data_IF_006804192159
#
_entry.id   IF_006804192159
#
_cell.length_a   1.000
_cell.length_b   1.000
_cell.length_c   1.000
_cell.angle_alpha   90.00
_cell.angle_beta   90.00
_cell.angle_gamma   90.00
#
_symmetry.space_group_name_H-M   'P 1'
#
loop_
_entity.id
_entity.type
_entity.pdbx_description
1 polymer ?
#
# COMPACT_ATOMS: atom_id res chain seq x y z
N UNK A 1 13.61 -9.96 -0.56
CA UNK A 1 14.30 -10.70 -1.71
C UNK A 1 13.17 -9.99 -3.26
N UNK A 2 11.75 -10.10 -3.12
CA UNK A 2 11.22 -9.49 -4.05
C UNK A 2 11.31 -8.14 -4.58
N UNK A 3 12.01 -6.75 -3.60
CA UNK A 3 11.93 -6.03 -3.56
C UNK A 3 13.25 -5.78 -4.72
N UNK A 4 14.34 -6.61 -4.82
CA UNK A 4 15.47 -6.68 -5.82
C UNK A 4 14.24 -6.96 -7.10
N UNK A 5 14.00 -7.89 -7.38
CA UNK A 5 13.31 -7.97 -8.75
C UNK A 5 12.20 -6.79 -9.11
N UNK A 6 11.52 -6.17 -8.36
CA UNK A 6 11.00 -4.95 -9.15
C UNK A 6 11.93 -4.05 -9.58
N UNK A 7 12.42 -3.37 -8.28
CA UNK A 7 13.56 -2.51 -8.61
C UNK A 7 14.45 -2.86 -9.97
N UNK A 8 14.99 -4.22 -10.03
CA UNK A 8 15.73 -4.37 -11.24
C UNK A 8 14.86 -4.44 -12.60
N UNK A 9 13.47 -4.60 -12.61
CA UNK A 9 12.83 -5.26 -13.56
C UNK A 9 12.79 -3.39 -14.27
N UNK A 10 12.43 -2.16 -13.28
CA UNK A 10 11.96 -0.94 -13.14
C UNK A 10 12.86 -0.41 -13.70
N UNK A 11 14.15 0.23 -13.56
CA UNK A 11 16.02 0.16 -14.07
C UNK A 11 15.73 -0.14 -15.32
N UNK A 12 15.66 -1.36 -15.87
CA UNK A 12 16.05 -2.09 -16.87
C UNK A 12 14.95 -1.75 -18.39
N UNK A 13 13.50 -1.39 -17.78
CA UNK A 13 12.79 -1.39 -18.97
C UNK A 13 12.37 0.06 -19.26
N UNK A 14 12.15 1.16 -17.39
CA UNK A 14 12.39 2.14 -18.00
C UNK A 14 13.54 3.46 -18.17
N UNK A 15 14.22 2.89 -17.02
CA UNK A 15 15.86 3.87 -16.85
C UNK A 15 16.18 3.61 -19.08
N UNK A 16 16.29 2.35 -19.10
CA UNK A 16 17.12 1.75 -20.26
C UNK A 16 16.01 2.36 -21.46
N UNK A 17 15.18 2.58 -21.51
CA UNK A 17 14.41 3.19 -22.79
C UNK A 17 14.76 4.44 -23.18
N UNK A 18 14.50 5.22 -21.57
CA UNK A 18 14.62 6.94 -21.75
C UNK A 18 16.12 6.82 -22.16
N UNK A 19 17.12 6.26 -21.63
CA UNK A 19 18.44 6.42 -22.35
C UNK A 19 19.08 6.51 -23.57
N UNK A 20 18.22 5.34 -24.23
CA UNK A 20 18.42 5.25 -25.73
C UNK A 20 17.47 6.17 -26.43
N UNK A 21 16.42 6.89 -26.11
CA UNK A 21 15.69 7.11 -27.07
C UNK A 21 16.07 8.57 -26.46
N UNK A 22 16.68 9.20 -26.01
CA UNK A 22 17.46 10.09 -25.10
C UNK A 22 18.86 10.32 -26.35
N UNK A 23 19.69 9.34 -26.36
CA UNK A 23 20.52 9.33 -27.26
C UNK A 23 20.35 9.17 -28.90
N UNK A 24 18.97 8.66 -29.21
CA UNK A 24 18.90 8.49 -30.44
C UNK A 24 18.16 10.40 -31.04
N UNK A 25 17.36 10.69 -30.01
CA UNK A 25 17.64 12.59 -30.13
C UNK A 25 18.20 13.42 -30.11
N UNK A 26 18.92 12.99 -29.40
CA UNK A 26 20.30 14.15 -29.70
C UNK A 26 21.36 13.97 -30.77
N UNK A 27 21.38 12.65 -31.35
CA UNK A 27 21.97 12.13 -32.29
C UNK A 27 21.44 12.81 -33.78
N UNK A 28 20.04 13.09 -33.68
CA UNK A 28 19.01 13.35 -34.43
C UNK A 28 19.01 14.64 -35.04
N UNK A 29 19.32 15.55 -33.36
CA UNK A 29 19.52 16.92 -33.24
C UNK A 29 20.70 17.44 -34.17
N UNK A 30 21.73 17.01 -33.85
CA UNK A 30 23.19 17.33 -34.12
C UNK A 30 23.33 17.06 -35.58
N UNK A 31 22.71 15.99 -35.94
CA UNK A 31 22.41 15.77 -37.58
C UNK A 31 21.60 16.89 -38.29
N UNK A 32 20.29 17.40 -37.82
CA UNK A 32 19.47 18.14 -38.16
C UNK A 32 20.03 19.37 -38.53
N UNK A 33 20.71 20.04 -36.87
CA UNK A 33 21.62 20.96 -37.19
C UNK A 33 22.39 21.42 -38.04
N UNK A 34 23.69 20.50 -38.31
CA UNK A 34 24.34 20.79 -39.36
C UNK A 34 23.97 20.61 -40.72
N UNK A 35 22.83 19.97 -40.36
CA UNK A 35 22.27 19.78 -42.20
C UNK A 35 21.62 21.29 -42.22
N UNK A 36 21.04 21.79 -41.32
CA UNK A 36 20.18 23.28 -41.65
C UNK A 36 21.39 24.33 -41.74
N UNK A 37 22.56 24.33 -41.03
CA UNK A 37 23.41 25.41 -40.98
C UNK A 37 24.52 25.12 -42.54
N UNK A 38 24.90 24.13 -42.64
CA UNK A 38 25.81 24.05 -43.81
C UNK A 38 24.85 24.25 -45.12
N UNK A 39 23.15 23.59 -45.35
CA UNK A 39 22.45 24.52 -46.28
C UNK A 39 22.16 25.13 -46.54
N UNK A 40 22.47 26.08 -45.36
CA UNK A 40 22.30 28.11 -45.35
C UNK A 40 23.34 28.28 -46.12
N UNK A 41 24.96 28.18 -45.59
CA UNK A 41 25.71 28.92 -46.12
C UNK A 41 25.78 28.16 -47.61
N UNK A 42 25.59 27.19 -48.17
CA UNK A 42 25.34 26.55 -49.43
C UNK A 42 24.73 27.29 -49.98
N UNK A 43 23.51 27.70 -49.56
CA UNK A 43 22.25 28.36 -50.73
C UNK A 43 23.03 30.54 -50.45
N UNK A 44 23.24 30.52 -49.45
CA UNK A 44 23.56 31.94 -49.57
C UNK A 44 25.05 32.36 -50.53
N UNK A 45 25.75 31.29 -50.66
CA UNK A 45 27.12 31.06 -51.45
C UNK A 45 26.68 31.12 -52.69
N UNK A 46 25.37 30.14 -53.28
CA UNK A 46 25.49 29.82 -54.44
C UNK A 46 24.31 30.87 -55.11
N UNK A 47 23.33 31.83 -54.21
CA UNK A 47 22.85 32.42 -54.93
C UNK A 47 23.35 33.74 -54.96
N UNK A 48 24.46 34.07 -54.31
CA UNK A 48 25.75 35.13 -54.45
C UNK A 48 26.22 35.00 -55.89
N UNK A 49 26.80 33.82 -56.03
CA UNK A 49 27.94 33.25 -57.25
C UNK A 49 27.05 32.83 -58.18
N UNK A 50 25.70 33.09 -58.42
CA UNK A 50 24.24 33.74 -59.37
C UNK A 50 24.53 34.69 -59.40
N UNK A 51 24.11 35.71 -58.91
CA UNK A 51 24.40 36.72 -59.14
C UNK A 51 25.50 37.44 -59.85
N UNK A 52 26.72 37.10 -59.54
CA UNK A 52 27.64 37.40 -60.04
C UNK A 52 28.07 37.07 -61.55
N UNK A 53 27.63 35.52 -61.65
CA UNK A 53 27.92 34.91 -63.10
C UNK A 53 26.57 35.96 -64.02
N UNK A 54 25.66 36.24 -63.38
CA UNK A 54 24.59 36.81 -64.07
C UNK A 54 24.78 37.95 -64.74
N UNK A 55 25.53 38.77 -64.02
CA UNK A 55 26.33 40.13 -64.02
C UNK A 55 27.16 40.21 -64.78
N UNK A 56 28.34 39.26 -65.06
CA UNK A 56 29.25 38.95 -66.16
C UNK A 56 28.79 38.23 -67.25
N UNK A 57 27.64 37.81 -67.48
CA UNK A 57 27.22 37.34 -69.02
C UNK A 57 26.68 38.14 -69.52
N UNK A 58 26.11 38.93 -68.58
CA UNK A 58 25.33 40.32 -69.25
C UNK A 58 26.20 41.18 -69.79
N UNK A 59 27.20 41.35 -69.18
CA UNK A 59 28.34 42.48 -69.85
C UNK A 59 29.20 41.41 -70.65
N UNK A 60 29.40 40.64 -70.95
CA UNK A 60 29.74 39.90 -72.23
C UNK A 60 29.33 39.80 -73.28
N UNK A 61 28.01 40.13 -73.30
CA UNK A 61 27.17 39.82 -74.53
C UNK A 61 26.60 41.27 -75.08
N UNK A 62 27.16 42.13 -74.27
CA UNK A 62 27.05 43.73 -74.58
C UNK A 62 28.33 44.81 -75.55
N UNK A 63 29.23 43.82 -75.72
CA UNK A 63 29.95 43.99 -76.89
C UNK A 63 31.12 44.78 -76.80
N UNK A 64 30.53 46.20 -75.89
CA UNK A 64 31.85 47.70 -75.49
C UNK A 64 32.41 47.63 -74.42
N UNK A 65 33.25 46.69 -73.96
CA UNK A 65 34.12 47.40 -72.92
C UNK A 65 35.30 46.29 -72.61
N UNK A 66 36.31 46.39 -71.32
CA UNK A 66 37.21 45.57 -70.81
C UNK A 66 36.92 44.46 -69.77
N UNK A 67 36.20 43.60 -70.20
CA UNK A 67 35.92 42.44 -69.29
C UNK A 67 36.59 41.90 -67.77
N UNK A 68 37.93 42.30 -68.16
CA UNK A 68 38.84 42.64 -67.03
C UNK A 68 38.67 43.09 -66.22
N UNK A 69 38.36 44.60 -66.77
CA UNK A 69 38.39 46.40 -65.96
C UNK A 69 37.02 45.84 -65.43
N UNK A 70 35.85 45.60 -65.89
CA UNK A 70 34.61 45.48 -65.19
C UNK A 70 35.10 44.06 -64.09
N UNK A 71 35.69 43.37 -64.20
CA UNK A 71 35.53 42.40 -63.29
C UNK A 71 36.15 42.65 -61.97
N UNK A 72 37.49 43.04 -62.23
CA UNK A 72 38.00 44.01 -61.29
C UNK A 72 37.23 45.26 -60.46
N UNK A 73 36.68 45.79 -61.04
CA UNK A 73 35.43 47.08 -60.63
C UNK A 73 34.51 45.97 -59.86
N UNK A 74 34.01 45.01 -60.33
CA UNK A 74 32.57 43.86 -59.17
C UNK A 74 33.80 43.68 -58.36
N UNK A 75 34.71 43.14 -57.69
CA UNK A 75 35.80 42.55 -57.08
C UNK A 75 36.19 44.04 -56.27
N UNK A 76 36.57 44.64 -56.48
CA UNK A 76 36.73 46.03 -55.72
C UNK A 76 35.24 46.70 -55.33
N UNK A 77 34.35 46.37 -55.48
CA UNK A 77 33.01 46.49 -54.61
C UNK A 77 31.91 45.79 -54.54
N UNK A 78 32.69 44.50 -54.44
CA UNK A 78 32.17 43.54 -52.99
C UNK A 78 31.88 43.55 -52.16
N UNK A 79 30.56 44.05 -51.62
CA UNK A 79 30.22 44.75 -50.17
C UNK A 79 29.83 43.28 -49.42
N UNK A 80 30.04 42.31 -49.18
CA UNK A 80 29.81 40.99 -48.36
C UNK A 80 31.12 40.26 -48.10
N UNK A 81 32.18 41.46 -48.21
CA UNK A 81 33.25 40.43 -47.49
C UNK A 81 33.37 40.37 -46.17
N UNK A 82 32.61 41.02 -45.91
CA UNK A 82 32.97 40.26 -44.34
C UNK A 82 32.02 39.08 -43.48
N UNK A 83 31.70 38.46 -44.98
CA UNK A 83 31.01 36.95 -44.83
C UNK A 83 31.53 35.71 -45.89
N UNK A 84 32.22 36.25 -46.94
CA UNK A 84 32.71 35.82 -48.21
C UNK A 84 34.01 36.35 -48.61
N UNK A 85 34.49 35.91 -49.06
CA UNK A 85 35.67 36.23 -49.81
C UNK A 85 35.43 36.06 -51.48
N UNK A 86 35.54 37.07 -52.46
CA UNK A 86 35.61 36.80 -53.68
C UNK A 86 36.76 36.64 -54.43
N UNK A 87 36.62 35.49 -54.66
CA UNK A 87 38.70 35.21 -55.71
C UNK A 87 38.48 35.21 -57.28
N UNK A 88 39.27 36.11 -58.26
CA UNK A 88 39.48 35.56 -59.57
C UNK A 88 40.20 34.55 -59.79
N UNK A 89 40.30 33.72 -60.44
CA UNK A 89 41.42 32.77 -60.62
C UNK A 89 41.47 32.86 -62.63
N UNK A 90 43.10 32.62 -62.41
CA UNK A 90 43.60 32.75 -64.05
C UNK A 90 43.39 30.74 -64.68
N UNK A 91 43.76 30.56 -65.44
CA UNK A 91 43.91 29.52 -66.46
C UNK A 91 44.06 28.25 -65.44
N UNK A 92 45.19 28.34 -64.49
CA UNK A 92 45.67 27.90 -63.77
C UNK A 92 45.33 27.61 -62.14
N UNK A 93 43.98 28.45 -62.03
CA UNK A 93 43.72 28.24 -60.70
C UNK A 93 44.43 28.98 -59.76
N UNK A 94 44.93 29.93 -60.03
CA UNK A 94 45.85 30.66 -59.21
C UNK A 94 45.27 32.33 -59.43
N UNK A 95 44.85 33.05 -57.66
CA UNK A 95 44.21 33.60 -57.45
C UNK A 95 44.81 34.83 -58.23
N UNK A 96 44.29 36.13 -59.05
CA UNK A 96 45.08 36.96 -59.65
C UNK A 96 44.60 38.07 -59.01
N UNK A 97 43.26 38.13 -58.06
CA UNK A 97 42.84 39.24 -57.50
C UNK A 97 41.66 38.81 -56.68
N UNK A 98 41.53 39.34 -55.02
CA UNK A 98 40.95 39.04 -54.14
C UNK A 98 39.54 40.21 -53.73
N UNK A 99 38.73 40.09 -53.39
CA UNK A 99 38.07 41.17 -52.45
C UNK A 99 38.84 41.77 -51.12
N UNK A 100 39.50 41.05 -50.72
CA UNK A 100 40.32 41.32 -49.90
C UNK A 100 41.53 42.07 -50.00
N UNK A 101 42.40 42.24 -50.89
CA UNK A 101 43.37 42.65 -51.55
C UNK A 101 44.48 42.15 -51.32
N UNK A 102 44.45 40.93 -50.43
CA UNK A 102 44.97 39.94 -49.99
C UNK A 102 45.20 38.59 -51.16
N UNK A 103 46.75 38.74 -51.84
CA UNK A 103 46.15 37.45 -52.65
C UNK A 103 47.49 36.46 -52.10
N UNK A 104 47.05 35.49 -52.32
CA UNK A 104 47.60 34.04 -51.72
C UNK A 104 49.14 33.59 -51.95
N UNK A 105 50.03 33.71 -51.95
CA UNK A 105 51.20 33.14 -52.33
C UNK A 105 51.62 31.92 -53.36
N UNK A 106 50.65 30.86 -52.24
CA UNK A 106 50.42 29.81 -52.93
C UNK A 106 48.74 29.56 -53.36
N UNK A 107 48.64 29.35 -54.64
CA UNK A 107 47.29 28.90 -54.85
C UNK A 107 47.64 27.64 -54.69
N UNK A 108 46.91 26.82 -53.99
CA UNK A 108 46.38 25.20 -53.70
C UNK A 108 44.94 24.91 -54.81
N UNK A 109 45.47 24.67 -56.02
CA UNK A 109 44.29 24.23 -56.58
C UNK A 109 43.33 23.00 -55.49
N UNK A 110 42.00 23.67 -55.05
CA UNK A 110 41.01 22.73 -54.55
C UNK A 110 40.33 22.30 -55.34
N UNK A 111 39.70 21.26 -55.00
CA UNK A 111 38.72 20.16 -55.86
C UNK A 111 37.91 21.01 -56.79
N UNK A 112 36.86 22.17 -55.93
CA UNK A 112 36.23 22.76 -56.73
C UNK A 112 36.59 23.37 -58.16
N UNK A 113 37.87 24.31 -57.95
CA UNK A 113 38.30 25.07 -59.19
C UNK A 113 38.80 23.91 -60.06
N UNK A 114 39.64 22.41 -59.72
CA UNK A 114 39.48 21.53 -60.77
C UNK A 114 38.54 20.88 -61.55
N UNK A 115 37.11 20.77 -60.75
CA UNK A 115 36.08 20.01 -60.59
C UNK A 115 35.34 20.81 -61.73
N UNK A 116 35.08 22.48 -61.35
CA UNK A 116 34.23 24.25 -62.43
C UNK A 116 35.41 23.77 -63.56
N UNK A 117 36.53 23.61 -63.80
CA UNK A 117 37.01 23.77 -65.00
C UNK A 117 36.85 22.49 -65.84
N UNK A 118 36.37 21.71 -65.32
CA UNK A 118 36.41 20.90 -66.36
C UNK A 118 34.81 19.86 -66.23
N UNK A 119 33.87 20.38 -65.98
CA UNK A 119 32.21 20.72 -65.75
C UNK A 119 31.97 20.96 -66.42
N UNK A 120 30.65 19.94 -67.40
CA UNK A 120 29.65 20.80 -68.39
C UNK A 120 29.41 21.78 -67.90
N UNK A 121 28.89 21.94 -66.20
CA UNK A 121 28.13 22.76 -65.62
C UNK A 121 28.88 24.31 -65.21
N UNK A 122 30.62 23.97 -65.72
CA UNK A 122 31.30 25.02 -65.36
C UNK A 122 31.21 26.28 -63.73
N UNK A 123 31.01 25.09 -62.91
CA UNK A 123 30.66 25.18 -61.62
C UNK A 123 30.63 24.13 -60.37
N UNK A 124 31.50 24.07 -59.46
CA UNK A 124 31.96 23.08 -58.06
C UNK A 124 32.15 23.70 -56.96
N UNK A 125 31.67 22.68 -56.17
CA UNK A 125 31.40 22.95 -54.64
C UNK A 125 32.60 22.31 -53.85
N UNK A 126 33.29 22.91 -53.05
CA UNK A 126 34.21 21.91 -51.94
C UNK A 126 33.98 22.58 -50.46
N UNK A 127 34.09 21.37 -49.54
CA UNK A 127 33.96 21.60 -48.50
C UNK A 127 35.06 20.87 -47.81
N UNK A 128 36.08 21.66 -47.13
CA UNK A 128 37.69 21.17 -46.67
C UNK A 128 38.46 22.34 -46.09
N UNK A 129 39.33 21.14 -45.35
CA UNK A 129 40.66 22.57 -45.09
C UNK A 129 41.61 23.01 -45.54
N UNK A 130 41.27 24.30 -46.24
CA UNK A 130 42.34 25.21 -46.51
C UNK A 130 43.95 25.30 -46.04
N UNK A 131 45.12 25.77 -46.77
CA UNK A 131 46.27 25.35 -46.21
C UNK A 131 46.64 26.08 -44.49
N UNK A 132 45.97 27.01 -44.23
CA UNK A 132 45.95 27.28 -42.48
C UNK A 132 44.93 26.60 -42.02
N UNK A 133 44.91 25.50 -42.42
CA UNK A 133 43.92 24.70 -41.43
C UNK A 133 42.48 24.84 -40.83
N UNK A 134 41.73 25.67 -41.47
CA UNK A 134 40.43 26.49 -41.46
C UNK A 134 39.21 25.95 -42.51
N UNK A 135 38.60 25.29 -41.60
CA UNK A 135 37.73 24.37 -42.44
C UNK A 135 36.80 25.81 -43.37
N UNK A 136 36.44 25.60 -44.73
CA UNK A 136 35.91 26.45 -45.69
C UNK A 136 35.17 25.95 -46.37
N UNK A 137 33.61 26.82 -46.87
CA UNK A 137 32.96 26.13 -47.89
C UNK A 137 33.67 27.27 -49.25
N UNK A 138 33.65 26.72 -50.12
CA UNK A 138 34.01 27.24 -51.85
C UNK A 138 33.20 26.74 -52.52
N UNK A 139 32.54 27.87 -53.42
CA UNK A 139 32.03 27.30 -54.78
C UNK A 139 33.05 28.54 -55.72
N UNK A 140 33.92 27.49 -57.32
CA UNK A 140 34.03 28.22 -58.34
C UNK A 140 32.92 28.18 -59.64
N UNK A 141 32.99 29.13 -60.19
CA UNK A 141 32.59 29.52 -61.14
C UNK A 141 33.05 29.69 -62.57
N UNK A 142 33.26 29.59 -63.51
CA UNK A 142 33.46 29.79 -64.90
C UNK A 142 32.51 30.46 -65.50
N UNK A 143 32.88 31.61 -65.52
CA UNK A 143 31.80 32.19 -66.14
C UNK A 143 31.69 32.55 -68.01
N UNK A 144 30.97 32.71 -68.74
CA UNK A 144 30.68 33.33 -70.35
C UNK A 144 31.72 34.26 -70.58
N UNK A 145 32.25 34.10 -71.54
CA UNK A 145 33.24 35.44 -71.95
C UNK A 145 34.55 35.71 -71.27
N UNK A 146 34.77 34.35 -70.16
CA UNK A 146 36.28 34.41 -69.68
C UNK A 146 37.50 34.44 -70.51
N UNK A 147 38.36 34.94 -70.25
CA UNK A 147 39.52 35.28 -70.34
C UNK A 147 40.60 34.17 -70.16
N UNK A 148 41.90 33.88 -70.06
CA UNK A 148 42.90 32.98 -69.57
C UNK A 148 43.62 33.54 -68.21
N UNK A 149 43.78 34.83 -68.34
CA UNK A 149 43.82 35.72 -66.79
C UNK A 149 42.86 35.76 -65.96
N UNK A 150 41.69 35.69 -66.33
CA UNK A 150 40.05 36.01 -65.82
C UNK A 150 39.48 34.37 -66.13
N UNK A 151 39.50 33.66 -65.79
CA UNK A 151 39.07 32.73 -66.44
C UNK A 151 37.92 32.17 -65.23
N UNK A 152 38.03 32.10 -63.67
CA UNK A 152 37.04 31.56 -63.05
C UNK A 152 37.08 32.43 -61.86
N UNK A 153 35.83 32.76 -61.15
CA UNK A 153 35.70 33.12 -59.92
C UNK A 153 35.08 32.36 -58.81
N UNK A 154 35.95 32.63 -57.63
CA UNK A 154 35.72 32.01 -56.77
C UNK A 154 34.91 32.64 -55.35
N UNK A 155 33.96 31.95 -54.41
CA UNK A 155 33.03 32.53 -53.20
C UNK A 155 34.08 31.24 -52.42
N UNK A 156 34.82 32.09 -50.78
CA UNK A 156 35.02 31.16 -50.01
C UNK A 156 34.39 31.70 -48.90
N UNK A 157 34.00 30.93 -48.03
CA UNK A 157 33.47 31.44 -46.54
C UNK A 157 33.68 30.51 -46.03
N UNK A 158 34.27 31.06 -44.61
CA UNK A 158 34.82 30.20 -43.36
C UNK A 158 33.84 29.55 -42.91
N UNK A 159 33.82 28.57 -42.14
CA UNK A 159 33.10 27.35 -41.40
C UNK A 159 32.99 27.53 -40.12
N UNK A 160 34.16 27.85 -39.94
CA UNK A 160 34.43 28.52 -38.14
C UNK A 160 33.07 28.89 -36.94
N UNK A 161 32.76 29.84 -37.65
CA UNK A 161 31.63 30.45 -36.73
C UNK A 161 30.59 29.76 -36.96
N UNK A 162 29.95 28.49 -38.08
CA UNK A 162 28.94 27.66 -38.61
C UNK A 162 29.19 26.46 -37.39
N UNK A 163 30.53 26.15 -37.18
CA UNK A 163 30.83 25.17 -36.32
C UNK A 163 30.92 25.07 -35.11
N UNK A 164 31.53 26.57 -34.65
CA UNK A 164 31.03 27.20 -33.00
C UNK A 164 29.51 26.90 -32.65
N UNK A 165 28.24 27.44 -33.54
CA UNK A 165 26.98 27.36 -33.53
C UNK A 165 26.78 26.45 -33.39
N UNK A 166 26.81 24.96 -34.39
CA UNK A 166 26.51 23.58 -34.03
C UNK A 166 27.02 23.45 -32.94
N UNK A 167 28.22 23.45 -32.21
CA UNK A 167 29.07 23.12 -31.60
C UNK A 167 27.73 23.55 -30.00
N UNK A 168 27.88 24.88 -30.11
CA UNK A 168 27.09 25.28 -28.73
C UNK A 168 25.49 24.96 -29.00
N UNK A 169 25.05 24.99 -29.79
CA UNK A 169 23.62 24.21 -30.08
C UNK A 169 23.74 22.74 -29.65
N UNK A 170 24.60 21.72 -29.98
CA UNK A 170 24.89 20.54 -29.64
C UNK A 170 24.94 20.38 -28.21
N UNK A 171 25.85 21.22 -27.88
CA UNK A 171 25.93 20.97 -26.18
C UNK A 171 25.20 21.94 -25.48
N UNK A 172 24.35 22.64 -25.68
CA UNK A 172 22.99 23.02 -24.69
C UNK A 172 21.72 22.10 -25.18
N UNK A 173 21.74 21.12 -25.78
CA UNK A 173 20.99 19.99 -26.07
C UNK A 173 21.26 19.33 -25.19
N UNK A 174 22.27 18.95 -25.22
CA UNK A 174 23.07 17.81 -24.24
C UNK A 174 23.24 17.87 -22.92
N UNK A 175 23.07 19.22 -22.28
CA UNK A 175 23.06 19.59 -21.18
C UNK A 175 21.41 19.29 -20.33
N UNK A 176 20.64 19.96 -21.71
CA UNK A 176 19.12 19.37 -21.32
C UNK A 176 18.87 18.05 -21.01
N UNK A 177 19.55 17.19 -22.25
CA UNK A 177 19.54 15.84 -21.79
C UNK A 177 19.91 14.97 -20.89
N UNK A 178 21.47 15.62 -20.35
CA UNK A 178 21.92 15.66 -18.87
C UNK A 178 21.00 16.07 -17.65
N UNK A 179 19.73 17.01 -17.69
CA UNK A 179 19.14 17.62 -16.61
C UNK A 179 18.26 16.49 -16.56
N UNK A 180 17.68 16.37 -17.81
CA UNK A 180 16.66 14.96 -17.33
C UNK A 180 17.11 13.74 -16.85
N UNK A 181 17.81 13.45 -17.18
CA UNK A 181 18.30 11.79 -16.94
C UNK A 181 18.26 11.87 -15.01
N UNK A 182 19.28 13.22 -15.11
CA UNK A 182 19.23 13.77 -13.56
C UNK A 182 17.90 13.40 -12.92
N UNK A 183 17.04 13.98 -12.90
CA UNK A 183 15.61 13.93 -12.96
C UNK A 183 15.42 12.80 -12.90
N UNK A 184 15.55 12.02 -13.77
CA UNK A 184 14.70 10.71 -14.16
C UNK A 184 15.48 9.65 -13.01
N UNK A 185 16.78 9.81 -12.49
CA UNK A 185 17.40 9.22 -11.66
C UNK A 185 16.99 9.47 -9.97
N UNK A 186 16.69 10.58 -9.92
CA UNK A 186 16.32 11.51 -8.87
C UNK A 186 14.76 11.11 -8.18
N UNK A 187 13.79 10.97 -9.37
CA UNK A 187 12.36 10.55 -9.12
C UNK A 187 12.49 9.38 -9.02
N UNK A 188 13.21 8.23 -9.92
CA UNK A 188 12.64 6.57 -9.51
C UNK A 188 13.63 6.58 -8.18
N UNK A 189 14.43 7.08 -7.98
CA UNK A 189 14.91 6.72 -6.51
C UNK A 189 14.58 7.29 -5.32
N UNK A 190 13.08 8.13 -5.30
CA UNK A 190 12.59 8.84 -4.53
C UNK A 190 11.06 7.86 -4.27
N UNK A 191 10.84 7.26 -5.91
CA UNK A 191 9.87 6.71 -5.54
C UNK A 191 10.28 4.98 -5.45
N UNK A 192 11.49 4.62 -5.09
CA UNK A 192 11.78 3.21 -4.75
C UNK A 192 12.00 3.08 -3.02
N UNK A 193 12.12 4.46 -2.47
CA UNK A 193 12.47 4.54 -0.99
C UNK A 193 10.93 4.80 -0.54
N UNK A 194 10.52 5.30 -1.27
CA UNK A 194 9.12 6.27 -0.46
C UNK A 194 7.97 5.28 -0.50
N UNK A 195 7.67 4.20 -1.85
CA UNK A 195 6.68 2.92 -1.84
C UNK A 195 7.16 1.84 -1.92
N UNK A 196 8.01 1.26 -2.98
CA UNK A 196 8.64 -0.27 -3.21
C UNK A 196 8.91 -0.78 -2.15
N UNK A 197 10.11 -0.25 -1.30
CA UNK A 197 10.65 -0.32 -0.24
C UNK A 197 9.88 -0.84 1.00
N UNK A 198 9.30 -0.08 1.61
CA UNK A 198 7.56 0.17 2.72
C UNK A 198 6.76 -0.81 2.07
N UNK A 199 6.00 -0.82 1.13
CA UNK A 199 5.21 -1.97 0.39
C UNK A 199 5.61 -3.29 0.60
N UNK A 200 6.53 -3.62 0.00
CA UNK A 200 8.15 -4.81 0.48
C UNK A 200 7.80 -4.89 1.98
N UNK A 201 8.19 -4.45 2.97
CA UNK A 201 8.33 -4.59 4.14
C UNK A 201 7.01 -4.89 4.52
N UNK A 202 5.59 -4.33 4.29
CA UNK A 202 4.75 -4.75 4.61
C UNK A 202 4.24 -5.98 4.19
N UNK A 203 4.44 -6.50 3.26
CA UNK A 203 4.38 -7.87 2.71
C UNK A 203 5.04 -8.71 3.53
N UNK A 204 6.36 -8.21 3.89
CA UNK A 204 7.30 -9.13 4.44
C UNK A 204 6.40 -9.53 6.04
N UNK A 205 5.93 -8.59 6.56
CA UNK A 205 5.82 -8.63 7.95
C UNK A 205 3.77 -9.18 8.08
N UNK A 206 3.24 -9.09 6.78
CA UNK A 206 2.31 -9.26 6.79
C UNK A 206 2.14 -11.01 6.40
N UNK A 207 3.38 -11.49 5.82
CA UNK A 207 3.75 -13.28 5.84
C UNK A 207 3.82 -13.60 7.54
N UNK A 208 5.10 -12.84 8.28
CA UNK A 208 5.03 -13.51 9.64
C UNK A 208 4.08 -13.60 10.40
N UNK A 209 2.69 -12.19 10.09
CA UNK A 209 1.54 -12.63 10.98
C UNK A 209 1.33 -13.70 10.60
N UNK A 210 1.24 -14.18 9.35
CA UNK A 210 0.30 -15.33 9.05
C UNK A 210 1.30 -16.82 9.30
N UNK A 211 2.07 -16.74 9.23
CA UNK A 211 2.56 -17.55 10.16
C UNK A 211 2.73 -17.91 11.26
N UNK A 212 1.75 -16.97 12.23
CA UNK A 212 1.63 -17.07 13.72
C UNK A 212 2.55 -15.87 15.00
N UNK A 213 3.34 -15.51 13.98
CA UNK A 213 4.30 -14.06 14.35
C UNK A 213 3.48 -12.76 14.59
N UNK A 214 2.88 -12.62 15.65
CA UNK A 214 1.64 -11.76 15.81
C UNK A 214 2.24 -10.43 16.58
N UNK A 215 3.49 -10.76 16.98
CA UNK A 215 4.48 -9.48 17.40
C UNK A 215 5.23 -8.73 16.67
N UNK A 216 5.24 -9.27 15.39
CA UNK A 216 5.45 -8.24 14.12
C UNK A 216 5.17 -6.77 13.97
N UNK A 217 6.13 -5.92 13.96
CA UNK A 217 5.16 -4.42 14.02
C UNK A 217 5.99 -3.70 12.79
N UNK A 218 5.59 -2.98 12.24
CA UNK A 218 6.12 -1.95 10.85
C UNK A 218 6.33 -0.59 12.16
N UNK A 219 7.13 0.03 11.41
CA UNK A 219 7.26 1.76 11.96
C UNK A 219 6.60 2.55 11.23
N UNK A 220 5.92 3.29 11.18
CA UNK A 220 4.96 4.42 10.50
C UNK A 220 5.77 5.35 10.17
N UNK A 221 6.87 5.40 8.74
CA UNK A 221 7.91 6.16 8.53
C UNK A 221 6.70 7.30 7.35
N UNK A 222 6.02 7.11 7.23
CA UNK A 222 5.07 8.25 6.38
C UNK A 222 3.81 8.52 6.94
N UNK A 223 3.09 9.94 6.64
CA UNK A 223 1.95 10.41 6.93
C UNK A 223 0.98 10.31 5.80
N UNK A 224 0.84 9.09 4.77
CA UNK A 224 -0.20 8.95 3.48
C UNK A 224 -0.72 7.36 3.39
N UNK A 225 -1.13 7.31 2.66
CA UNK A 225 -2.16 6.16 2.72
C UNK A 225 -0.82 4.87 2.63
N UNK A 226 0.56 5.13 2.42
CA UNK A 226 1.18 3.70 2.93
C UNK A 226 1.48 3.85 4.34
N UNK A 227 1.43 4.81 5.12
CA UNK A 227 1.73 4.73 6.42
C UNK A 227 0.16 4.03 7.54
N UNK A 228 -0.83 4.77 6.64
CA UNK A 228 -2.23 4.00 6.58
C UNK A 228 -2.51 2.84 6.82
N UNK A 229 -1.70 2.19 5.61
CA UNK A 229 -1.59 0.06 5.17
C UNK A 229 -0.91 -0.16 6.50
N UNK A 230 0.36 0.53 6.92
CA UNK A 230 0.90 0.15 7.99
C UNK A 230 0.17 -0.19 9.79
N UNK A 231 -1.00 1.18 9.64
CA UNK A 231 -1.59 1.12 11.11
C UNK A 231 -2.51 0.11 10.68
N UNK A 232 -3.24 -0.52 9.86
CA UNK A 232 -4.13 -0.96 9.18
C UNK A 232 -3.65 -2.98 9.58
N UNK A 233 -2.35 -2.90 9.26
CA UNK A 233 -1.66 -4.14 9.06
C UNK A 233 -1.31 -4.61 10.88
N UNK A 234 -0.72 -3.43 11.87
CA UNK A 234 -0.70 -3.40 13.17
C UNK A 234 -1.66 -3.49 14.01
N UNK A 235 -2.60 -3.16 13.41
CA UNK A 235 -3.99 -3.15 13.76
C UNK A 235 -4.37 -4.73 13.70
N UNK A 236 -4.45 -5.18 12.86
CA UNK A 236 -4.86 -6.77 11.82
C UNK A 236 -4.10 -7.78 13.07
N UNK A 237 -2.55 -7.35 13.31
CA UNK A 237 -1.70 -8.29 14.26
C UNK A 237 -2.22 -8.36 15.28
N UNK A 238 -2.74 -6.95 16.04
CA UNK A 238 -3.11 -6.71 17.63
C UNK A 238 -4.37 -7.73 17.59
N UNK A 239 -5.43 -7.53 16.50
CA UNK A 239 -6.35 -8.48 16.56
C UNK A 239 -6.64 -9.77 16.60
N UNK A 240 -5.50 -10.64 15.80
CA UNK A 240 -5.25 -11.89 15.49
C UNK A 240 -4.10 -12.16 17.13
N UNK A 241 -3.52 -11.41 17.34
CA UNK A 241 -2.55 -12.01 18.61
C UNK A 241 -3.65 -12.15 19.87
N UNK A 242 -4.47 -11.12 19.74
CA UNK A 242 -5.70 -10.76 20.82
C UNK A 242 -6.30 -12.59 20.61
N UNK A 243 -6.84 -12.70 19.52
CA UNK A 243 -7.82 -14.02 19.43
C UNK A 243 -6.64 -15.09 19.52
N UNK A 244 -5.48 -15.27 19.11
CA UNK A 244 -4.78 -16.60 19.28
C UNK A 244 -4.45 -16.32 20.63
N UNK A 245 -4.31 -15.64 22.00
CA UNK A 245 -4.01 -15.65 23.10
C UNK A 245 -5.30 -15.97 23.62
N UNK A 246 -6.53 -15.36 23.12
CA UNK A 246 -7.58 -15.89 23.91
C UNK A 246 -7.87 -17.34 24.08
N UNK A 247 -8.06 -18.01 22.57
CA UNK A 247 -8.13 -19.31 22.31
C UNK A 247 -7.09 -20.42 23.20
N UNK A 248 -6.01 -19.74 23.22
CA UNK A 248 -4.84 -20.47 24.18
C UNK A 248 -5.00 -20.66 25.71
N UNK A 249 -5.46 -19.56 26.31
CA UNK A 249 -5.93 -19.21 27.35
C UNK A 249 -7.58 -20.15 27.60
N UNK A 250 -8.43 -20.29 27.13
CA UNK A 250 -8.76 -21.08 26.80
C UNK A 250 -9.20 -22.76 26.97
N UNK A 251 -8.09 -23.13 25.97
CA UNK A 251 -7.47 -24.63 25.75
C UNK A 251 -6.94 -25.09 27.36
N UNK A 252 -5.66 -24.00 27.97
CA UNK A 252 -5.46 -24.46 28.99
C UNK A 252 -6.66 -24.45 30.22
N UNK A 253 -7.28 -23.76 30.46
CA UNK A 253 -8.17 -23.31 31.53
C UNK A 253 -9.64 -24.62 31.24
N UNK A 254 -9.89 -24.93 30.21
CA UNK A 254 -10.76 -26.24 29.92
C UNK A 254 -9.75 -27.45 30.34
N UNK A 255 -8.91 -27.90 29.92
CA UNK A 255 -7.75 -28.60 30.24
C UNK A 255 -7.71 -28.67 31.75
N UNK A 256 -7.49 -28.05 32.48
CA UNK A 256 -7.34 -27.94 33.53
C UNK A 256 -8.46 -28.08 34.61
N UNK A 257 -9.86 -27.29 34.34
CA UNK A 257 -11.27 -27.94 34.72
C UNK A 257 -11.87 -29.35 34.84
N UNK A 258 -11.22 -29.58 33.68
CA UNK A 258 -11.60 -31.09 33.26
C UNK A 258 -10.73 -31.92 33.92
N UNK A 259 -9.65 -31.91 34.36
CA UNK A 259 -8.46 -32.52 35.10
C UNK A 259 -9.08 -32.91 36.54
N UNK A 260 -9.07 -31.61 36.80
CA UNK A 260 -9.49 -31.60 38.35
C UNK A 260 -10.57 -32.79 38.97
N UNK A 261 -11.62 -32.77 38.27
CA UNK A 261 -12.96 -34.17 38.72
C UNK A 261 -12.46 -35.06 38.45
N UNK A 262 -11.85 -35.24 37.16
CA UNK A 262 -11.12 -36.19 36.59
C UNK A 262 -10.14 -37.04 37.53
N UNK A 263 -9.12 -36.03 38.46
CA UNK A 263 -8.78 -36.74 39.48
C UNK A 263 -9.11 -37.05 40.72
N UNK A 264 -10.33 -36.72 41.00
CA UNK A 264 -10.98 -36.94 41.73
C UNK A 264 -11.91 -37.93 41.64
N UNK A 265 -12.34 -38.36 40.63
CA UNK A 265 -13.11 -39.32 40.63
C UNK A 265 -12.27 -40.80 40.36
N UNK A 266 -10.99 -40.44 39.74
CA UNK A 266 -10.01 -41.54 39.73
C UNK A 266 -9.53 -42.10 40.71
N UNK A 267 -9.00 -41.10 41.75
CA UNK A 267 -8.73 -41.38 43.02
C UNK A 267 -9.75 -42.16 44.30
N UNK A 268 -10.91 -41.98 44.51
CA UNK A 268 -11.84 -42.22 44.72
C UNK A 268 -12.09 -43.72 44.38
N UNK A 269 -12.21 -44.21 42.76
CA UNK A 269 -12.39 -45.41 42.44
C UNK A 269 -11.47 -46.10 42.67
N UNK A 270 -9.80 -45.57 42.46
CA UNK A 270 -8.59 -46.89 42.84
C UNK A 270 -8.57 -47.02 44.78
N UNK A 271 -8.93 -45.85 45.18
CA UNK A 271 -9.18 -46.42 46.75
C UNK A 271 -10.32 -46.96 47.06
N UNK A 272 -11.83 -47.41 46.34
CA UNK A 272 -12.33 -48.39 46.68
C UNK A 272 -11.68 -49.48 45.82
N UNK A 273 -11.44 -49.66 44.51
CA UNK A 273 -10.93 -50.56 44.34
C UNK A 273 -9.94 -51.49 45.26
N UNK A 274 -8.75 -50.80 45.57
CA UNK A 274 -7.98 -51.20 46.06
C UNK A 274 -7.80 -51.60 47.92
N UNK A 275 -9.26 -51.14 48.30
CA UNK A 275 -9.22 -51.67 49.62
C UNK A 275 -10.13 -53.07 50.20
N UNK A 276 -10.27 -53.96 48.81
CA UNK A 276 -10.45 -55.33 48.75
C UNK A 276 -12.02 -55.57 49.87
N UNK A 277 -12.67 -54.71 50.06
CA UNK A 277 -13.56 -54.71 50.93
C UNK A 277 -13.55 -54.57 52.75
N UNK A 278 -12.56 -54.02 53.06
CA UNK A 278 -12.38 -53.63 54.24
C UNK A 278 -12.52 -52.09 54.61
N UNK A 279 -13.30 -51.39 53.76
CA UNK A 279 -13.82 -50.16 53.82
C UNK A 279 -15.16 -49.99 54.57
N UNK A 280 -15.25 -49.33 55.25
CA UNK A 280 -16.56 -49.01 56.13
C UNK A 280 -17.71 -48.16 54.87
N UNK A 281 -19.20 -48.66 55.37
CA UNK A 281 -19.97 -48.59 54.48
C UNK A 281 -20.77 -47.02 54.14
N UNK A 282 -19.97 -45.90 55.26
CA UNK A 282 -20.07 -44.39 55.15
C UNK A 282 -18.63 -43.91 53.88
N UNK A 283 -17.81 -44.92 53.86
CA UNK A 283 -16.61 -44.42 53.39
C UNK A 283 -16.93 -44.50 51.80
N UNK A 284 -17.87 -45.56 51.61
CA UNK A 284 -18.05 -46.11 50.34
C UNK A 284 -19.15 -45.27 49.56
N UNK A 285 -20.39 -45.01 50.47
CA UNK A 285 -21.19 -44.31 49.81
C UNK A 285 -20.78 -42.97 49.98
N UNK A 286 -19.87 -42.30 50.52
CA UNK A 286 -18.88 -40.70 50.68
C UNK A 286 -18.69 -41.02 48.87
N UNK A 287 -17.62 -41.93 48.77
CA UNK A 287 -16.83 -42.12 47.51
C UNK A 287 -17.47 -41.68 46.15
N UNK A 288 -18.75 -43.11 46.15
CA UNK A 288 -19.84 -43.36 45.07
C UNK A 288 -20.62 -41.83 45.05
N UNK A 289 -20.92 -41.09 46.09
CA UNK A 289 -21.49 -39.79 45.70
C UNK A 289 -20.26 -38.37 45.25
N UNK A 290 -19.21 -38.57 44.89
CA UNK A 290 -18.70 -37.69 44.71
C UNK A 290 -17.86 -38.40 43.52
N UNK A 291 -17.93 -39.49 43.09
CA UNK A 291 -17.78 -39.52 41.61
C UNK A 291 -18.90 -39.50 40.81
N UNK A 292 -20.56 -39.73 41.35
CA UNK A 292 -21.59 -39.22 40.62
C UNK A 292 -21.57 -37.53 40.39
N UNK A 293 -21.46 -37.04 41.52
CA UNK A 293 -21.49 -35.86 41.80
C UNK A 293 -20.27 -34.98 40.47
N UNK A 294 -19.02 -35.49 40.38
CA UNK A 294 -18.13 -35.05 39.62
C UNK A 294 -18.16 -35.23 38.03
N UNK A 295 -19.10 -36.44 38.03
CA UNK A 295 -19.43 -36.83 36.20
C UNK A 295 -20.76 -36.38 36.06
N UNK A 296 -21.58 -35.60 37.07
CA UNK A 296 -22.54 -35.09 36.53
C UNK A 296 -21.87 -33.09 36.25
N UNK A 297 -20.84 -32.87 37.33
CA UNK A 297 -20.51 -31.67 36.93
C UNK A 297 -19.52 -31.50 35.39
N UNK A 298 -19.02 -32.87 35.16
CA UNK A 298 -18.37 -33.16 33.93
C UNK A 298 -19.61 -32.55 32.86
N UNK A 299 -20.55 -33.41 32.72
CA UNK A 299 -21.38 -33.52 31.62
C UNK A 299 -21.95 -31.81 31.53
N UNK A 300 -22.16 -31.24 32.66
CA UNK A 300 -22.58 -29.71 32.17
C UNK A 300 -21.74 -29.05 31.97
N UNK A 301 -20.40 -29.28 32.28
CA UNK A 301 -19.38 -28.75 31.43
C UNK A 301 -19.03 -29.08 29.98
N UNK A 302 -18.85 -30.39 29.55
CA UNK A 302 -18.99 -30.26 28.25
C UNK A 302 -20.11 -30.17 27.53
N UNK A 303 -21.44 -30.17 27.85
CA UNK A 303 -22.93 -29.11 27.10
C UNK A 303 -22.68 -28.12 27.31
N UNK A 304 -22.17 -26.95 28.23
CA UNK A 304 -21.40 -25.52 28.24
C UNK A 304 -20.41 -25.54 26.98
N UNK A 305 -19.31 -26.01 26.75
CA UNK A 305 -18.41 -25.98 26.20
C UNK A 305 -18.99 -26.26 24.67
N UNK A 306 -20.01 -27.41 24.34
CA UNK A 306 -20.79 -27.49 22.95
C UNK A 306 -21.29 -26.63 22.52
N UNK A 307 -21.97 -25.59 23.51
CA UNK A 307 -23.39 -24.36 23.70
C UNK A 307 -22.37 -23.25 23.03
N UNK A 308 -21.23 -23.04 23.75
CA UNK A 308 -20.21 -22.48 23.23
C UNK A 308 -19.14 -22.14 21.94
N UNK A 309 -19.14 -23.82 21.41
CA UNK A 309 -18.70 -24.12 20.47
C UNK A 309 -20.05 -23.84 19.25
N UNK A 310 -21.29 -24.41 19.38
CA UNK A 310 -22.11 -23.68 18.33
C UNK A 310 -22.19 -22.29 18.14
N UNK A 311 -22.25 -21.53 19.15
CA UNK A 311 -21.98 -19.70 19.16
C UNK A 311 -21.31 -19.77 18.37
N UNK A 312 -20.29 -19.82 19.34
CA UNK A 312 -19.08 -18.89 17.79
C UNK A 312 -18.89 -19.69 16.28
N UNK A 313 -19.52 -20.61 16.10
CA UNK A 313 -19.69 -21.21 14.48
C UNK A 313 -20.60 -20.18 14.07
N UNK A 314 -21.60 -19.54 14.54
CA UNK A 314 -23.10 -18.96 14.26
C UNK A 314 -24.05 -19.93 13.83
N UNK A 315 -23.63 -21.10 14.51
CA UNK A 315 -24.58 -22.70 14.20
C UNK A 315 -25.58 -22.61 14.92
N UNK A 316 -25.94 -22.02 16.64
CA UNK A 316 -26.74 -21.95 17.10
C UNK A 316 -27.99 -21.15 16.47
N UNK A 317 -29.48 -21.85 16.52
CA UNK A 317 -30.44 -21.62 15.64
C UNK A 317 -31.74 -21.49 17.17
N UNK A 318 -32.00 -20.67 17.37
CA UNK A 318 -33.09 -20.29 18.29
C UNK A 318 -34.52 -21.23 18.01
N UNK A 319 -35.05 -21.50 18.91
CA UNK A 319 -36.41 -22.12 18.39
C UNK A 319 -37.75 -21.34 18.92
N UNK A 320 -38.09 -19.96 18.70
CA UNK A 320 -38.40 -19.21 19.69
C UNK A 320 -39.80 -19.54 19.29
N UNK A 321 -40.83 -19.80 20.83
CA UNK A 321 -42.30 -20.16 21.28
C UNK A 321 -42.61 -18.94 21.57
N UNK A 322 -44.23 -18.70 21.83
CA UNK A 322 -44.76 -18.01 22.93
C UNK A 322 -44.72 -18.28 24.55
N UNK A 323 -44.29 -18.15 24.92
CA UNK A 323 -44.10 -18.33 26.70
C UNK A 323 -44.34 -17.89 27.29
N UNK A 324 -44.59 -17.75 28.89
CA UNK A 324 -44.52 -16.31 30.25
C UNK A 324 -43.46 -16.65 30.61
N UNK A 325 -42.59 -15.79 30.55
CA UNK A 325 -41.94 -15.74 31.23
C UNK A 325 -41.47 -15.71 32.90
N UNK A 326 -42.62 -15.51 33.07
CA UNK A 326 -42.51 -16.26 35.01
C UNK A 326 -42.76 -16.99 35.31
N UNK A 327 -43.23 -18.14 34.68
CA UNK A 327 -43.17 -19.64 34.75
C UNK A 327 -42.29 -20.26 34.41
N UNK A 328 -41.48 -20.00 33.84
CA UNK A 328 -39.96 -20.01 33.08
C UNK A 328 -39.11 -19.93 34.64
N UNK A 329 -39.23 -18.75 34.64
CA UNK A 329 -38.17 -18.29 36.26
C UNK A 329 -38.37 -18.85 36.88
N UNK A 330 -39.56 -19.31 37.86
CA UNK A 330 -40.17 -20.00 38.64
C UNK A 330 -39.65 -21.20 38.82
N UNK A 331 -40.02 -21.67 37.58
CA UNK A 331 -38.86 -23.18 37.33
C UNK A 331 -37.34 -22.88 37.50
N UNK A 332 -37.15 -21.89 37.50
CA UNK A 332 -35.39 -22.15 37.20
C UNK A 332 -34.90 -22.23 38.85
N UNK A 333 -35.95 -21.01 39.74
CA UNK A 333 -35.68 -20.32 41.00
C UNK A 333 -36.30 -21.69 41.60
N UNK A 334 -37.04 -22.48 41.72
CA UNK A 334 -37.52 -23.88 42.77
C UNK A 334 -36.31 -25.11 42.41
N UNK A 335 -35.53 -24.64 41.11
CA UNK A 335 -34.39 -25.78 41.50
C UNK A 335 -33.11 -25.59 42.23
N UNK A 336 -32.90 -24.18 42.71
CA UNK A 336 -32.05 -24.07 43.82
C UNK A 336 -32.81 -23.38 44.98
N UNK A 337 -33.63 -23.80 45.17
CA UNK A 337 -33.90 -23.53 46.72
C UNK A 337 -33.61 -24.53 47.64
N UNK A 338 -33.49 -25.80 47.35
CA UNK A 338 -33.21 -26.73 48.19
C UNK A 338 -31.59 -26.88 48.24
N UNK A 339 -31.00 -26.22 47.10
CA UNK A 339 -29.09 -25.83 47.80
C UNK A 339 -29.09 -24.41 48.32
N UNK A 340 -29.93 -23.43 47.97
CA UNK A 340 -29.71 -22.42 48.96
C UNK A 340 -30.15 -22.61 50.38
N UNK A 341 -30.76 -23.17 50.84
CA UNK A 341 -30.91 -23.90 51.86
C UNK A 341 -30.19 -24.80 52.73
N UNK A 342 -29.52 -25.69 51.57
CA UNK A 342 -27.88 -26.49 52.13
C UNK A 342 -27.08 -25.01 52.41
N UNK A 343 -26.71 -24.79 51.69
CA UNK A 343 -25.42 -23.51 51.88
C UNK A 343 -25.91 -22.30 52.41
N UNK A 344 -27.06 -22.60 53.50
CA UNK A 344 -27.50 -21.53 54.37
C UNK A 344 -27.22 -20.10 53.80
N UNK A 345 -28.12 -20.05 52.73
CA UNK A 345 -28.64 -18.55 52.12
C UNK A 345 -29.69 -18.57 51.46
N UNK A 346 -30.35 -17.05 51.82
CA UNK A 346 -31.97 -16.67 51.47
C UNK A 346 -32.04 -16.51 50.45
N UNK A 347 -32.94 -17.25 49.62
CA UNK A 347 -33.22 -17.22 47.78
C UNK A 347 -34.79 -16.80 48.27
N UNK A 348 -35.03 -15.39 47.66
CA UNK A 348 -36.16 -15.10 47.41
C UNK A 348 -36.79 -14.47 45.76
N UNK A 349 -38.15 -15.09 45.69
CA UNK A 349 -38.50 -14.91 44.71
C UNK A 349 -39.53 -13.82 44.74
N UNK A 350 -39.44 -12.75 44.46
CA UNK A 350 -40.05 -11.60 44.29
C UNK A 350 -41.56 -11.96 42.86
N UNK A 351 -42.37 -12.63 43.45
CA UNK A 351 -43.32 -13.12 42.47
C UNK A 351 -44.04 -12.24 41.75
N UNK A 352 -44.65 -12.18 40.81
CA UNK A 352 -45.46 -10.96 40.12
C UNK A 352 -46.77 -11.91 39.67
N UNK A 353 -47.86 -11.52 39.58
CA UNK A 353 -49.13 -12.43 39.21
C UNK A 353 -49.63 -12.44 38.29
N UNK A 354 -48.49 -11.18 37.70
CA UNK A 354 -48.94 -11.33 36.09
C UNK A 354 -48.49 -12.00 34.95
N UNK A 355 -49.10 -12.15 33.84
CA UNK A 355 -48.58 -13.19 32.99
C UNK A 355 -48.16 -12.56 32.11
N UNK A 356 -46.42 -12.28 31.85
CA UNK A 356 -45.68 -11.62 30.40
C UNK A 356 -44.91 -12.84 29.66
N UNK A 357 -46.05 -12.58 28.29
CA UNK A 357 -45.56 -13.34 27.08
C UNK A 357 -44.43 -12.77 26.49
N UNK A 358 -43.44 -13.72 26.10
CA UNK A 358 -42.42 -13.09 25.09
C UNK A 358 -42.37 -14.39 24.61
N UNK A 359 -41.44 -13.83 23.03
CA UNK A 359 -41.06 -15.20 22.45
C UNK A 359 -39.71 -15.24 22.26
N UNK A 360 -39.56 -16.57 22.52
CA UNK A 360 -38.64 -16.85 22.81
C UNK A 360 -38.11 -18.62 22.88
N UNK A 361 -37.16 -18.95 22.99
CA UNK A 361 -36.49 -20.44 23.00
C UNK A 361 -36.49 -20.70 24.58
N UNK A 362 -37.45 -21.66 24.82
CA UNK A 362 -37.91 -22.07 26.85
C UNK A 362 -36.64 -22.63 26.96
N UNK A 363 -36.02 -23.79 26.56
CA UNK A 363 -34.51 -24.18 26.71
C UNK A 363 -33.39 -23.21 26.99
N UNK A 364 -32.84 -22.27 25.88
CA UNK A 364 -32.24 -21.22 26.11
C UNK A 364 -32.17 -19.96 27.31
N UNK A 365 -33.58 -19.45 26.66
CA UNK A 365 -33.94 -18.60 28.25
C UNK A 365 -33.80 -19.50 29.53
N UNK A 366 -34.61 -20.82 30.32
CA UNK A 366 -34.20 -21.51 31.61
C UNK A 366 -32.32 -21.28 31.76
N UNK A 367 -32.08 -22.19 30.42
CA UNK A 367 -30.18 -22.01 30.57
C UNK A 367 -29.87 -20.60 31.06
N UNK A 368 -30.19 -19.59 30.91
CA UNK A 368 -29.43 -18.46 31.14
C UNK A 368 -30.12 -17.98 32.34
N UNK A 369 -31.14 -18.57 33.09
CA UNK A 369 -31.53 -18.11 34.47
C UNK A 369 -31.17 -19.52 34.92
N UNK A 370 -30.48 -20.27 34.79
CA UNK A 370 -30.19 -21.28 35.79
C UNK A 370 -28.66 -20.53 35.87
N UNK A 371 -27.86 -20.56 34.47
CA UNK A 371 -26.57 -19.38 35.18
C UNK A 371 -26.12 -18.37 35.44
N UNK A 372 -27.48 -17.39 35.28
CA UNK A 372 -26.92 -15.96 36.22
C UNK A 372 -27.53 -16.28 38.03
N UNK A 373 -28.62 -17.42 38.55
CA UNK A 373 -29.08 -17.73 39.50
C UNK A 373 -27.91 -18.49 40.19
N UNK A 374 -27.22 -19.61 39.76
CA UNK A 374 -26.09 -20.12 39.81
C UNK A 374 -24.88 -19.37 40.28
N UNK A 375 -24.73 -18.21 39.49
CA UNK A 375 -23.70 -17.01 39.39
C UNK A 375 -23.77 -16.91 41.02
N UNK A 376 -25.24 -16.14 41.45
CA UNK A 376 -25.36 -15.29 42.87
C UNK A 376 -25.00 -16.69 43.57
N UNK A 377 -25.53 -17.49 43.94
CA UNK A 377 -25.47 -18.30 44.59
C UNK A 377 -23.73 -18.64 44.94
N UNK A 378 -23.47 -18.88 44.04
CA UNK A 378 -22.11 -19.44 43.63
C UNK A 378 -21.13 -18.09 44.58
N UNK A 379 -21.56 -17.06 44.11
CA UNK A 379 -20.60 -15.87 44.77
C UNK A 379 -20.95 -15.08 45.92
N UNK A 380 -22.15 -15.48 46.46
CA UNK A 380 -22.80 -15.23 48.04
C UNK A 380 -21.64 -16.61 49.31
N UNK A 381 -21.85 -15.87 50.17
CA UNK A 381 -21.55 -16.85 51.31
C UNK A 381 -22.84 -17.47 52.37
N UNK A 382 -22.29 -17.71 53.44
CA UNK A 382 -23.61 -18.11 54.39
C UNK A 382 -23.78 -16.96 55.27
N UNK A 383 -25.14 -16.47 54.83
CA UNK A 383 -25.95 -15.50 55.38
C UNK A 383 -26.12 -14.57 54.22
N UNK A 384 -25.70 -14.23 53.38
CA UNK A 384 -26.08 -13.55 52.35
C UNK A 384 -27.36 -14.38 51.49
N UNK A 385 -27.92 -13.30 50.74
CA UNK A 385 -29.39 -12.74 50.21
C UNK A 385 -29.60 -12.75 48.84
N UNK A 386 -29.76 -13.89 47.96
CA UNK A 386 -30.61 -13.71 46.71
C UNK A 386 -31.84 -13.25 46.32
N UNK A 387 -32.09 -11.88 45.88
CA UNK A 387 -33.44 -11.45 45.48
C UNK A 387 -33.77 -11.83 43.64
N UNK A 388 -34.73 -12.41 43.62
CA UNK A 388 -35.08 -12.43 42.05
C UNK A 388 -36.43 -11.77 42.33
N UNK A 389 -36.39 -10.94 41.05
CA UNK A 389 -37.57 -10.12 40.63
C UNK A 389 -38.01 -9.40 39.22
N UNK A 390 -39.19 -9.32 39.03
CA UNK A 390 -39.53 -8.93 37.86
C UNK A 390 -40.15 -7.76 37.23
N UNK A 391 -39.79 -6.84 36.66
CA UNK A 391 -40.23 -5.63 36.59
C UNK A 391 -40.50 -5.51 35.10
N UNK A 392 -42.12 -4.80 34.76
CA UNK A 392 -42.57 -4.81 33.56
C UNK A 392 -41.90 -2.96 33.08
N UNK A 393 -41.54 -2.63 32.10
CA UNK A 393 -40.95 -1.53 31.60
C UNK A 393 -42.37 -0.96 30.69
N UNK A 394 -42.61 0.46 30.55
CA UNK A 394 -43.63 1.36 30.15
C UNK A 394 -43.08 1.16 28.15
N UNK A 395 -41.89 0.86 27.83
CA UNK A 395 -41.53 0.73 26.73
C UNK A 395 -41.84 -0.56 26.05
N UNK A 396 -42.05 -1.77 26.40
CA UNK A 396 -42.39 -2.96 25.94
C UNK A 396 -41.24 -3.96 26.05
N UNK A 397 -40.62 -3.85 27.38
CA UNK A 397 -39.80 -4.41 27.91
C UNK A 397 -40.03 -5.09 29.51
N UNK A 398 -39.76 -6.62 29.30
CA UNK A 398 -39.29 -7.22 30.66
C UNK A 398 -37.99 -6.97 31.50
N UNK A 399 -37.82 -6.40 32.72
CA UNK A 399 -36.65 -6.78 33.29
C UNK A 399 -36.54 -7.99 34.42
N UNK A 400 -35.78 -8.84 34.16
CA UNK A 400 -35.60 -10.13 35.20
C UNK A 400 -34.36 -9.26 36.05
N UNK A 401 -33.99 -9.08 37.29
CA UNK A 401 -33.08 -8.56 38.39
C UNK A 401 -32.88 -9.73 38.89
N UNK A 402 -31.64 -10.17 39.20
CA UNK A 402 -31.14 -10.95 40.11
C UNK A 402 -30.26 -10.49 40.92
N UNK A 403 -30.36 -10.25 41.89
CA UNK A 403 -29.67 -9.37 42.78
C UNK A 403 -28.82 -10.19 44.13
N UNK A 404 -27.67 -10.14 44.42
CA UNK A 404 -27.10 -11.12 45.49
C UNK A 404 -26.21 -9.74 46.54
N UNK A 405 -25.98 -10.17 47.61
CA UNK A 405 -25.45 -9.58 48.78
C UNK A 405 -24.01 -10.32 48.69
N UNK A 406 -23.11 -10.41 47.74
CA UNK A 406 -22.39 -11.48 47.89
C UNK A 406 -20.96 -10.69 47.94
N UNK A 407 -19.72 -11.38 47.42
CA UNK A 407 -18.56 -10.32 47.18
C UNK A 407 -18.46 -8.75 45.95
N UNK A 408 -19.27 -8.85 45.72
CA UNK A 408 -19.33 -7.77 44.57
C UNK A 408 -18.06 -8.13 43.06
N UNK A 409 -18.26 -7.23 42.58
CA UNK A 409 -17.31 -7.57 41.13
C UNK A 409 -16.30 -5.89 41.33
N UNK A 410 -14.76 -5.69 41.35
CA UNK A 410 -14.33 -4.44 41.05
C UNK A 410 -14.34 -3.95 40.08
N UNK A 411 -14.91 -2.70 39.89
CA UNK A 411 -14.67 -2.31 38.58
C UNK A 411 -14.09 -1.76 37.26
N UNK A 412 -13.10 -2.46 37.83
CA UNK A 412 -11.39 -2.70 36.45
C UNK A 412 -12.02 -4.02 35.78
N UNK A 413 -13.13 -4.88 36.68
CA UNK A 413 -13.13 -6.02 35.66
C UNK A 413 -15.17 -6.15 35.44
N UNK A 414 -15.56 -4.78 35.39
CA UNK A 414 -17.57 -4.98 35.08
C UNK A 414 -17.38 -5.36 33.73
N UNK A 415 -16.58 -4.72 32.30
CA UNK A 415 -16.56 -4.40 31.29
C UNK A 415 -15.70 -5.91 30.68
N UNK A 416 -15.22 -7.10 31.78
CA UNK A 416 -14.36 -7.82 31.14
C UNK A 416 -14.86 -9.19 31.47
N UNK A 417 -16.07 -9.16 32.97
CA UNK A 417 -16.39 -10.19 33.03
C UNK A 417 -18.13 -10.81 31.91
N UNK A 418 -18.23 -10.07 31.22
CA UNK A 418 -19.30 -10.61 29.89
C UNK A 418 -18.07 -11.01 29.26
N UNK A 419 -16.85 -11.20 28.98
CA UNK A 419 -16.23 -11.34 28.16
C UNK A 419 -15.84 -12.88 28.00
N UNK A 420 -15.53 -13.48 26.71
CA UNK A 420 -15.34 -14.89 27.13
C UNK A 420 -13.81 -15.47 27.83
N UNK A 421 -14.41 -16.34 28.48
CA UNK A 421 -13.33 -16.89 30.01
C UNK A 421 -12.75 -16.19 30.51
N UNK A 422 -13.36 -15.31 30.98
CA UNK A 422 -12.60 -14.72 32.20
C UNK A 422 -13.26 -14.82 33.47
N UNK A 423 -12.60 -15.05 34.39
CA UNK A 423 -12.81 -15.14 35.97
C UNK A 423 -12.11 -14.49 36.64
N UNK A 424 -12.81 -13.31 37.14
CA UNK A 424 -12.63 -12.88 38.30
C UNK A 424 -11.88 -12.54 39.47
N UNK A 425 -12.91 -14.30 39.48
CA UNK A 425 -12.28 -14.65 41.08
C UNK A 425 -11.14 -16.24 40.73
N UNK A 426 -9.80 -16.43 40.83
CA UNK A 426 -9.31 -17.70 41.04
C UNK A 426 -9.84 -18.65 41.65
N UNK A 427 -10.13 -18.75 43.02
CA UNK A 427 -10.69 -19.46 43.78
C UNK A 427 -11.70 -20.22 43.84
N UNK A 428 -12.63 -19.46 43.23
CA UNK A 428 -14.29 -19.96 43.24
C UNK A 428 -14.57 -20.69 41.93
N UNK A 429 -14.86 -22.07 41.88
CA UNK A 429 -14.81 -22.81 40.54
C UNK A 429 -15.85 -22.64 39.21
N UNK A 430 -15.65 -22.66 38.17
CA UNK A 430 -16.60 -22.16 37.50
C UNK A 430 -15.77 -22.27 35.81
N UNK A 431 -16.17 -22.41 34.83
CA UNK A 431 -15.67 -22.40 33.71
C UNK A 431 -15.57 -21.27 32.81
N UNK A 432 -15.85 -19.36 33.28
CA UNK A 432 -16.29 -18.41 32.83
C UNK A 432 -16.65 -18.60 31.54
N UNK A 433 -17.60 -19.62 31.37
CA UNK A 433 -18.65 -19.09 30.31
C UNK A 433 -19.80 -19.12 30.49
N UNK A 434 -20.61 -19.18 31.57
CA UNK A 434 -21.80 -19.39 31.50
C UNK A 434 -22.64 -18.02 31.43
N UNK A 435 -21.46 -16.63 31.84
CA UNK A 435 -22.03 -15.89 31.80
C UNK A 435 -22.10 -14.97 30.23
N UNK A 436 -21.07 -14.94 29.29
CA UNK A 436 -20.85 -15.07 28.03
C UNK A 436 -21.84 -15.65 27.14
N UNK A 437 -21.58 -16.79 27.56
CA UNK A 437 -23.11 -17.74 26.74
C UNK A 437 -24.59 -16.71 27.46
N UNK A 438 -24.89 -16.76 28.33
CA UNK A 438 -26.52 -16.13 28.83
C UNK A 438 -26.40 -14.61 28.24
N UNK A 439 -25.24 -13.85 28.05
CA UNK A 439 -25.04 -12.74 27.04
C UNK A 439 -25.83 -12.75 25.51
N UNK A 440 -25.12 -13.59 25.13
CA UNK A 440 -25.14 -14.08 23.40
C UNK A 440 -27.17 -14.31 23.24
N UNK A 441 -27.20 -15.81 23.94
CA UNK A 441 -28.55 -16.22 23.82
C UNK A 441 -29.16 -14.81 24.41
N UNK A 442 -28.90 -14.06 25.38
CA UNK A 442 -30.01 -12.80 25.30
C UNK A 442 -29.99 -11.95 24.11
N UNK A 443 -28.69 -11.31 23.62
CA UNK A 443 -28.76 -10.68 22.08
C UNK A 443 -29.79 -11.37 21.29
N UNK A 444 -29.48 -12.95 21.00
CA UNK A 444 -30.44 -13.44 20.05
C UNK A 444 -31.49 -13.40 20.26
N UNK A 445 -32.57 -13.35 21.15
CA UNK A 445 -33.41 -12.96 21.58
C UNK A 445 -34.00 -11.12 21.51
N UNK A 446 -32.68 -10.70 20.93
CA UNK A 446 -33.36 -9.03 20.99
C UNK A 446 -33.18 -8.47 21.93
N UNK A 447 -32.62 -8.96 23.46
CA UNK A 447 -32.44 -8.72 24.82
C UNK A 447 -31.11 -8.14 24.95
N UNK A 448 -30.99 -7.46 26.17
CA UNK A 448 -29.63 -7.41 26.61
C UNK A 448 -29.20 -7.45 28.27
N UNK A 449 -28.07 -7.61 28.59
CA UNK A 449 -27.81 -8.06 29.60
C UNK A 449 -26.91 -7.34 30.66
N UNK A 450 -27.50 -6.16 31.16
CA UNK A 450 -27.26 -5.34 32.25
C UNK A 450 -26.53 -6.08 33.45
N UNK A 451 -25.01 -5.26 33.77
CA UNK A 451 -24.45 -5.73 35.29
C UNK A 451 -24.31 -4.53 36.06
N UNK A 452 -24.35 -4.10 37.31
CA UNK A 452 -24.49 -3.49 38.20
C UNK A 452 -23.78 -4.15 39.36
N UNK A 453 -22.58 -3.78 40.03
CA UNK A 453 -22.10 -4.03 41.51
C UNK A 453 -20.83 -3.15 41.60
N UNK A 454 -20.86 -3.41 43.00
CA UNK A 454 -19.82 -2.72 44.05
C UNK A 454 -19.20 -4.46 44.72
N UNK A 455 -17.72 -4.23 44.55
CA UNK A 455 -17.10 -4.89 45.37
C UNK A 455 -17.22 -4.42 47.42
N UNK A 456 -17.31 -6.01 47.75
CA UNK A 456 -18.21 -5.86 48.75
C UNK A 456 -19.70 -5.88 49.58
N UNK A 457 -20.18 -5.32 48.24
CA UNK A 457 -21.69 -5.20 48.75
C UNK A 457 -22.42 -6.27 47.79
N UNK A 458 -22.13 -6.73 46.66
CA UNK A 458 -23.16 -7.78 46.04
C UNK A 458 -22.92 -7.05 44.29
N UNK A 459 -24.26 -7.67 43.48
CA UNK A 459 -24.03 -7.77 42.36
C UNK A 459 -25.50 -7.92 41.84
N UNK A 460 -25.68 -7.05 40.82
CA UNK A 460 -27.12 -7.30 39.88
C UNK A 460 -26.82 -7.37 38.81
N UNK A 461 -27.62 -8.37 38.10
CA UNK A 461 -27.63 -8.85 36.77
C UNK A 461 -29.06 -9.03 36.29
N UNK A 462 -29.09 -7.59 35.46
CA UNK A 462 -30.17 -7.49 34.83
C UNK A 462 -30.72 -7.94 33.39
N UNK A 463 -31.35 -9.13 32.96
CA UNK A 463 -31.79 -9.61 31.70
C UNK A 463 -33.19 -8.76 31.24
N UNK A 464 -32.86 -8.05 30.02
CA UNK A 464 -34.13 -7.11 30.05
C UNK A 464 -34.50 -7.93 27.80
N UNK A 465 -35.84 -8.18 28.26
CA UNK A 465 -36.34 -9.10 27.53
C UNK A 465 -37.34 -8.04 26.43
N UNK A 466 -37.27 -8.50 24.79
CA UNK A 466 -38.76 -7.22 24.41
C UNK A 466 -39.90 -8.49 24.57
N UNK A 467 -41.23 -7.92 25.22
CA UNK A 467 -42.43 -8.12 25.55
C UNK A 467 -43.23 -8.66 24.08
N UNK A 468 -44.06 -9.86 23.92
CA UNK A 468 -44.44 -9.85 22.86
C UNK A 468 -45.91 -9.27 22.74
N UNK A 469 -45.60 -8.20 22.23
CA UNK A 469 -47.31 -7.04 22.85
C UNK A 469 -48.06 -7.83 21.58
N UNK A 470 -49.09 -8.19 22.13
CA UNK A 470 -50.19 -8.98 21.30
C UNK A 470 -50.83 -7.47 20.56
N UNK A 471 -50.49 -7.37 19.46
CA UNK A 471 -51.45 -6.51 18.38
C UNK A 471 -52.94 -7.55 18.11
#
# INVERSE_FOLDING_TARGET
>A
MAVKKITKRWIYNSFGAILVILIALEIAIAVSVKNYYYSSVKRIVSAQAETISGLLSEYSTGGEGNYESYFRSLVASFDKRNIMELMVLDKNGRAVITSSGFVPETSSMTADCTDALSSLTGSAEFVGGMTGGEKVYSMTVVPNGSTDNFRAFRLVTSLKRVDTQITVAVAATGLICVAIIFFVIASGSYFINSIVIPVGQIGDAAKKIAEGDFNARLEKTTDDEIGDLVDTINYMADELGATEKMKNEFISSVSHELRTPLTAIKGWAEMLEDSHGDVDAATVEKGMGVIISETDRLSVMVEELLDFSRLQSGRMVLQPVKLDIIAELSEAVLTFEQRAIRESKELIFEESDDIIPVMGDKNRLRQVFINIIDNAIKYSDAGDRITVSVFRIDDGFVDIAVHDTGIGIPAEQLDKVKTKFFKGNATRRGSGIGLAVADEIIRMHGGELLLDSVEGEGTTVTIRLPIDAQK
#
